data_IF_146642070366
#
_entry.id   IF_146642070366
#
_cell.length_a   1.000
_cell.length_b   1.000
_cell.length_c   1.000
_cell.angle_alpha   90.00
_cell.angle_beta   90.00
_cell.angle_gamma   90.00
#
_symmetry.space_group_name_H-M   'P 1'
#
loop_
_entity.id
_entity.type
_entity.pdbx_description
1 polymer ?
#
# COMPACT_ATOMS: atom_id res chain seq x y z
N UNK A 1 -4.81 5.21 18.58
CA UNK A 1 -4.17 4.47 17.35
C UNK A 1 -2.76 4.61 17.74
N UNK A 2 -1.75 3.44 17.51
CA UNK A 2 -0.73 3.47 17.89
C UNK A 2 0.00 3.16 16.09
N UNK A 3 0.90 3.55 15.87
CA UNK A 3 1.66 4.02 14.69
C UNK A 3 2.80 2.95 14.79
N UNK A 4 3.02 2.06 14.52
CA UNK A 4 4.73 1.55 14.54
C UNK A 4 5.18 1.16 13.22
N UNK A 5 6.60 1.27 13.29
CA UNK A 5 7.82 1.60 11.93
C UNK A 5 7.65 -0.50 12.20
N UNK A 6 7.46 -0.87 11.10
CA UNK A 6 8.24 -2.73 11.19
C UNK A 6 9.55 -2.76 10.61
N UNK A 7 9.97 -1.65 10.06
CA UNK A 7 11.37 -1.50 9.31
C UNK A 7 12.36 -0.84 10.84
N UNK A 8 13.33 -1.92 10.98
CA UNK A 8 14.25 -1.34 11.86
C UNK A 8 15.65 -0.98 10.95
N UNK A 9 16.20 0.40 11.47
CA UNK A 9 16.94 0.67 11.03
C UNK A 9 17.00 1.94 9.40
N UNK A 10 15.68 2.10 9.32
CA UNK A 10 15.41 2.62 7.88
C UNK A 10 16.00 3.60 7.19
N UNK A 11 16.33 4.69 8.96
CA UNK A 11 17.28 6.20 8.57
C UNK A 11 18.67 5.70 8.31
N UNK A 12 19.51 4.22 8.46
CA UNK A 12 20.43 3.95 8.72
C UNK A 12 21.30 4.45 9.60
N UNK A 13 21.07 5.06 10.42
CA UNK A 13 21.53 5.91 11.80
C UNK A 13 22.36 5.76 12.68
N UNK A 14 22.49 4.05 12.44
CA UNK A 14 23.13 2.99 13.54
C UNK A 14 24.88 3.27 12.49
N UNK A 15 24.70 3.57 11.59
CA UNK A 15 25.75 4.31 10.33
C UNK A 15 26.56 2.36 9.89
N UNK A 16 25.42 1.79 9.90
CA UNK A 16 25.75 0.65 8.95
C UNK A 16 24.65 -0.25 8.04
N UNK A 17 24.65 -1.53 7.61
CA UNK A 17 23.89 -1.50 6.87
C UNK A 17 22.60 -2.94 7.68
N UNK A 18 23.24 -3.54 8.42
CA UNK A 18 22.44 -4.53 9.26
C UNK A 18 21.41 -3.91 10.06
N UNK A 19 19.99 -4.78 9.97
CA UNK A 19 19.49 -5.70 9.63
C UNK A 19 19.57 -5.79 8.52
N UNK A 20 19.60 -5.00 7.08
CA UNK A 20 19.22 -4.62 5.84
C UNK A 20 20.50 -5.80 5.41
N UNK A 21 20.17 -6.24 4.35
CA UNK A 21 21.07 -7.22 3.63
C UNK A 21 21.34 -6.42 2.11
N UNK A 22 22.16 -6.33 1.95
CA UNK A 22 22.23 -5.47 0.89
C UNK A 22 23.79 -5.98 -0.30
N UNK A 23 23.66 -5.48 -1.35
CA UNK A 23 24.45 -5.94 -2.81
C UNK A 23 24.89 -4.57 -3.13
N UNK A 24 26.36 -4.58 -3.58
CA UNK A 24 26.65 -3.34 -4.01
C UNK A 24 26.00 -2.35 -3.25
N UNK A 25 25.79 -2.24 -2.15
CA UNK A 25 25.22 -1.08 -0.88
C UNK A 25 25.60 -0.91 0.21
N UNK A 26 26.09 0.70 0.38
CA UNK A 26 26.78 0.81 1.70
C UNK A 26 26.06 1.86 2.14
N UNK A 27 26.74 2.21 3.57
CA UNK A 27 26.35 3.37 4.79
C UNK A 27 27.01 4.66 4.03
N UNK A 28 26.49 5.73 3.84
CA UNK A 28 27.25 6.99 3.39
C UNK A 28 26.82 7.77 4.75
N UNK A 29 27.43 9.12 4.68
CA UNK A 29 26.95 10.55 5.51
C UNK A 29 27.52 11.72 4.69
N UNK A 30 27.67 11.73 3.36
CA UNK A 30 27.98 11.92 2.09
C UNK A 30 26.29 13.69 1.62
N UNK A 31 25.31 12.37 2.06
CA UNK A 31 24.04 12.46 1.94
C UNK A 31 23.03 12.23 2.77
N UNK A 32 21.77 12.98 3.23
CA UNK A 32 20.79 11.90 4.16
C UNK A 32 19.74 13.30 3.80
N UNK A 33 18.37 12.37 3.91
CA UNK A 33 17.58 13.04 3.85
C UNK A 33 16.80 13.66 5.48
N UNK A 34 17.32 12.71 6.78
CA UNK A 34 17.11 13.20 7.57
C UNK A 34 18.30 12.64 8.29
N UNK A 35 18.38 12.84 9.50
CA UNK A 35 19.46 12.63 10.42
C UNK A 35 20.99 12.72 9.69
N UNK A 36 21.91 11.80 9.63
CA UNK A 36 23.64 12.09 9.49
C UNK A 36 23.38 10.71 7.93
N UNK A 37 22.93 9.28 8.17
CA UNK A 37 23.35 8.48 7.09
C UNK A 37 22.39 8.08 6.55
N UNK A 38 22.25 7.44 5.13
CA UNK A 38 21.65 7.00 4.09
C UNK A 38 22.23 5.76 3.81
N UNK A 39 21.59 4.86 3.18
CA UNK A 39 22.09 3.90 1.81
C UNK A 39 22.59 4.35 0.77
N UNK A 40 23.53 4.01 0.09
CA UNK A 40 23.90 4.44 -0.83
C UNK A 40 24.17 2.90 -1.60
N UNK A 41 23.25 2.56 -3.37
CA UNK A 41 23.18 1.81 -4.26
C UNK A 41 24.44 2.16 -5.21
N UNK A 42 25.23 1.16 -5.61
CA UNK A 42 26.00 1.52 -6.57
C UNK A 42 25.14 1.72 -8.37
N UNK A 43 25.23 2.72 -8.88
CA UNK A 43 24.70 2.82 -10.36
C UNK A 43 25.92 2.11 -11.06
N UNK A 44 25.20 2.29 -12.56
CA UNK A 44 26.07 1.79 -13.60
C UNK A 44 25.86 0.27 -13.79
N UNK A 45 26.55 -0.61 -14.89
CA UNK A 45 26.26 -1.88 -15.08
C UNK A 45 25.93 -3.17 -14.29
N UNK A 46 25.65 -2.99 -12.86
CA UNK A 46 25.64 -3.78 -11.94
C UNK A 46 23.97 -3.56 -11.18
N UNK A 47 23.86 -4.89 -10.77
CA UNK A 47 22.42 -4.70 -9.93
C UNK A 47 22.95 -4.75 -8.57
N UNK A 48 22.23 -3.32 -7.91
CA UNK A 48 22.56 -3.10 -6.30
C UNK A 48 21.09 -3.12 -5.54
N UNK A 49 21.15 -3.42 -4.25
CA UNK A 49 20.09 -3.71 -3.79
C UNK A 49 19.83 -3.38 -2.35
N UNK A 50 19.59 -3.12 -1.27
CA UNK A 50 19.03 -3.58 -0.08
C UNK A 50 17.52 -3.99 -0.03
N UNK A 51 17.68 -5.04 0.98
CA UNK A 51 16.28 -6.08 1.22
C UNK A 51 16.18 -5.99 2.85
N UNK A 52 15.19 -5.97 3.39
CA UNK A 52 14.58 -6.51 5.14
C UNK A 52 13.47 -7.32 5.10
N UNK A 53 13.66 -8.50 6.16
CA UNK A 53 12.59 -8.89 6.21
C UNK A 53 11.58 -8.77 7.87
N UNK A 54 10.71 -8.31 7.98
CA UNK A 54 10.14 -7.71 8.98
C UNK A 54 8.82 -8.21 9.85
N UNK A 55 8.20 -8.38 10.68
CA UNK A 55 6.66 -9.53 10.87
C UNK A 55 5.64 -8.68 10.55
N UNK A 56 4.96 -9.54 10.28
CA UNK A 56 3.53 -8.40 9.69
C UNK A 56 2.13 -9.85 10.14
N UNK A 57 1.56 -8.93 10.46
CA UNK A 57 0.10 -9.97 11.00
C UNK A 57 -0.45 -9.56 9.43
N UNK A 58 -1.59 -10.83 9.46
CA UNK A 58 -2.34 -11.26 8.36
C UNK A 58 -3.78 -10.64 8.31
N UNK A 59 -3.99 -9.70 7.25
CA UNK A 59 -5.53 -8.61 6.88
C UNK A 59 -4.93 -7.45 6.71
N UNK A 60 -3.64 -6.90 7.48
CA UNK A 60 -3.60 -5.42 7.65
C UNK A 60 -2.44 -5.27 6.15
N UNK A 61 -3.18 -3.88 6.02
CA UNK A 61 -2.89 -3.06 4.99
C UNK A 61 -1.65 -1.95 5.69
N UNK A 62 -0.41 -2.02 4.81
CA UNK A 62 0.83 -0.95 5.30
C UNK A 62 1.07 -0.52 5.06
N UNK A 63 1.21 0.85 4.99
CA UNK A 63 1.69 2.45 4.61
C UNK A 63 3.63 2.15 4.53
N UNK A 64 4.11 1.83 3.46
CA UNK A 64 5.22 2.27 3.03
C UNK A 64 5.87 3.37 2.37
N UNK A 65 6.99 4.00 2.98
CA UNK A 65 7.59 5.33 2.59
C UNK A 65 9.13 4.77 2.61
N UNK A 66 9.50 5.85 1.90
CA UNK A 66 11.30 5.95 1.02
C UNK A 66 11.54 7.25 0.44
N UNK A 67 12.38 8.42 0.95
CA UNK A 67 12.78 8.93 0.45
C UNK A 67 14.06 8.79 -0.38
N UNK A 68 14.14 8.73 -1.95
CA UNK A 68 15.03 8.62 -2.86
C UNK A 68 15.49 9.61 -3.49
N UNK A 69 17.05 9.56 -4.11
CA UNK A 69 17.46 10.65 -4.93
C UNK A 69 18.89 10.12 -5.19
N UNK A 70 19.69 10.64 -6.34
CA UNK A 70 20.81 9.89 -7.04
C UNK A 70 21.63 11.13 -6.41
N UNK A 71 23.10 10.68 -6.45
CA UNK A 71 24.12 11.23 -6.61
C UNK A 71 24.85 11.93 -8.52
N UNK A 72 25.21 13.41 -8.23
CA UNK A 72 26.10 13.51 -9.30
C UNK A 72 24.99 13.73 -10.43
N UNK A 73 25.87 14.80 -10.94
CA UNK A 73 25.33 15.65 -12.58
C UNK A 73 26.52 15.52 -13.74
N UNK A 74 26.02 15.12 -14.89
CA UNK A 74 24.91 14.71 -15.00
C UNK A 74 24.37 13.55 -15.23
N UNK A 75 25.07 12.42 -14.88
CA UNK A 75 24.35 11.02 -14.97
C UNK A 75 23.34 10.96 -14.38
N UNK A 76 22.51 10.15 -15.45
CA UNK A 76 21.01 9.82 -15.17
C UNK A 76 20.89 8.92 -14.14
N UNK A 77 19.82 8.76 -13.36
CA UNK A 77 19.32 7.88 -12.48
C UNK A 77 19.36 6.68 -13.08
N UNK A 78 19.58 5.44 -12.77
CA UNK A 78 18.76 4.12 -13.07
C UNK A 78 17.44 3.83 -12.65
N UNK A 79 16.65 2.83 -13.23
CA UNK A 79 15.32 2.48 -12.80
C UNK A 79 15.66 2.13 -11.65
N UNK A 80 14.58 2.04 -10.63
CA UNK A 80 14.25 1.82 -8.92
C UNK A 80 13.38 0.81 -9.30
N UNK A 81 13.28 0.23 -8.93
CA UNK A 81 11.95 -1.05 -8.21
C UNK A 81 12.27 -1.24 -7.04
N UNK A 82 10.66 -1.27 -6.23
CA UNK A 82 10.32 -1.41 -4.54
C UNK A 82 9.64 -2.29 -4.54
N UNK A 83 9.34 -3.19 -3.62
CA UNK A 83 8.68 -4.46 -3.33
C UNK A 83 8.41 -4.58 -2.23
N UNK A 84 7.06 -5.03 -1.89
CA UNK A 84 6.84 -5.72 -0.52
C UNK A 84 6.16 -6.88 -0.71
N UNK A 85 6.56 -7.76 -0.68
CA UNK A 85 6.60 -9.16 -0.38
C UNK A 85 5.83 -9.92 0.47
N UNK A 86 4.54 -10.94 0.74
CA UNK A 86 4.53 -11.41 2.14
C UNK A 86 4.56 -12.69 2.10
N UNK A 87 5.49 -13.31 2.94
CA UNK A 87 5.61 -14.85 3.32
C UNK A 87 5.26 -15.29 4.56
N UNK A 88 5.13 -16.97 4.51
CA UNK A 88 4.54 -17.33 5.78
C UNK A 88 5.51 -17.81 6.61
N UNK A 89 5.73 -18.24 8.02
CA UNK A 89 7.11 -18.91 8.82
C UNK A 89 7.65 -19.70 8.29
N UNK A 90 7.38 -20.34 6.53
CA UNK A 90 7.78 -21.21 5.96
C UNK A 90 9.16 -20.45 4.89
N UNK A 91 9.09 -19.57 4.95
CA UNK A 91 9.44 -18.42 3.69
C UNK A 91 8.58 -19.11 2.53
N UNK A 92 7.37 -19.40 2.12
CA UNK A 92 6.59 -19.30 0.84
C UNK A 92 6.14 -18.36 0.51
N UNK A 93 6.41 -17.77 -0.71
CA UNK A 93 5.30 -16.78 -1.14
C UNK A 93 3.70 -16.74 -0.86
N UNK A 94 2.96 -15.45 -0.45
CA UNK A 94 1.82 -15.90 0.02
C UNK A 94 1.11 -14.78 -1.30
N UNK A 95 2.24 -13.12 -1.38
CA UNK A 95 1.38 -12.42 -2.31
C UNK A 95 2.29 -11.23 -2.06
N UNK A 96 2.29 -10.28 -3.23
CA UNK A 96 2.73 -9.00 -3.41
C UNK A 96 1.92 -7.81 -2.99
N UNK A 97 2.74 -7.26 -1.55
CA UNK A 97 1.82 -6.21 -0.90
C UNK A 97 1.66 -4.59 -1.84
N UNK A 98 3.16 -4.60 -2.74
CA UNK A 98 3.86 -3.39 -3.10
C UNK A 98 4.72 -3.88 -4.17
N UNK A 99 4.15 -3.12 -5.74
CA UNK A 99 5.11 -3.31 -7.02
C UNK A 99 5.04 -1.66 -7.69
N UNK A 100 6.33 -0.99 -7.07
CA UNK A 100 6.70 0.34 -7.62
C UNK A 100 7.85 -0.05 -8.69
N UNK A 101 7.89 1.03 -9.93
CA UNK A 101 8.76 1.33 -10.64
C UNK A 101 9.28 2.63 -11.31
N UNK A 102 9.98 2.89 -10.81
CA UNK A 102 10.56 4.66 -10.94
C UNK A 102 11.28 4.29 -12.20
N UNK A 103 11.17 5.05 -13.17
CA UNK A 103 11.74 4.93 -14.21
C UNK A 103 12.90 5.50 -14.63
N UNK A 104 13.54 5.53 -15.60
CA UNK A 104 15.25 5.50 -15.35
C UNK A 104 15.21 6.76 -15.68
N UNK A 105 16.03 7.79 -15.10
CA UNK A 105 16.57 9.66 -15.05
C UNK A 105 15.09 10.44 -14.63
N UNK A 106 14.26 9.83 -13.30
CA UNK A 106 13.42 9.85 -12.55
C UNK A 106 13.69 11.10 -10.91
N UNK A 107 14.87 10.06 -10.89
CA UNK A 107 15.17 10.23 -9.41
C UNK A 107 15.92 12.10 -9.49
N UNK A 108 15.41 12.98 -8.36
CA UNK A 108 15.89 14.18 -8.14
C UNK A 108 17.49 13.96 -8.20
N UNK A 109 18.20 15.28 -7.85
CA UNK A 109 19.80 15.61 -7.56
C UNK A 109 19.91 16.00 -6.00
N UNK A 110 20.46 14.74 -5.37
CA UNK A 110 20.26 14.89 -4.04
C UNK A 110 21.59 16.29 -3.67
N UNK A 111 22.55 16.58 -4.32
CA UNK A 111 23.32 17.86 -3.94
C UNK A 111 22.55 19.03 -4.16
N UNK A 112 20.74 19.15 -4.97
CA UNK A 112 20.13 20.11 -4.19
C UNK A 112 19.17 20.06 -3.39
N UNK A 113 19.58 19.67 -2.24
CA UNK A 113 18.54 18.94 -1.27
C UNK A 113 17.30 18.44 -1.70
N UNK A 114 16.93 18.00 -2.85
CA UNK A 114 15.59 17.44 -3.87
C UNK A 114 15.67 16.03 -3.58
N UNK A 115 14.58 15.70 -3.12
CA UNK A 115 14.16 14.20 -2.71
C UNK A 115 12.94 14.23 -3.85
N UNK A 116 12.80 12.56 -4.27
CA UNK A 116 11.55 11.92 -4.28
C UNK A 116 10.86 11.11 -3.21
N UNK A 117 9.89 11.77 -3.00
CA UNK A 117 9.21 10.98 -1.33
C UNK A 117 7.94 9.93 -2.08
N UNK A 118 8.40 8.77 -1.79
CA UNK A 118 7.34 8.04 -2.15
C UNK A 118 6.55 7.21 -0.71
N UNK A 119 5.41 7.60 -1.08
CA UNK A 119 4.08 7.43 0.04
C UNK A 119 3.43 6.35 -0.81
N UNK A 120 2.99 5.04 -0.40
CA UNK A 120 1.89 3.74 -0.77
C UNK A 120 1.75 2.96 0.47
N UNK A 121 0.37 2.37 -0.17
CA UNK A 121 -0.08 1.35 0.77
C UNK A 121 0.11 0.62 -0.03
N UNK A 122 0.09 -0.84 0.45
CA UNK A 122 0.56 -2.05 0.18
C UNK A 122 -1.58 -2.86 0.44
N UNK A 123 -1.29 -3.58 -0.53
CA UNK A 123 -2.83 -4.66 -0.16
C UNK A 123 -2.70 -5.48 1.01
N UNK A 124 -3.78 -5.42 1.48
CA UNK A 124 -3.52 -6.29 2.55
C UNK A 124 -2.80 -7.86 2.65
N UNK A 125 -1.78 -8.20 3.85
CA UNK A 125 -1.25 -9.42 3.91
C UNK A 125 -2.52 -10.14 3.67
N UNK A 126 -2.24 -11.30 3.25
CA UNK A 126 -2.96 -12.68 2.51
C UNK A 126 -2.50 -13.17 4.24
N UNK A 127 -3.87 -13.96 4.37
CA UNK A 127 -4.14 -14.94 5.31
C UNK A 127 -2.93 -15.97 5.27
N UNK A 128 -2.12 -16.03 6.46
CA UNK A 128 -1.37 -16.86 7.06
C UNK A 128 0.15 -16.23 6.50
N UNK A 129 0.28 -14.97 6.48
CA UNK A 129 1.03 -13.85 6.24
C UNK A 129 2.16 -14.10 7.54
N UNK A 130 3.29 -13.93 7.71
CA UNK A 130 3.71 -13.67 9.23
C UNK A 130 5.27 -12.87 8.74
N UNK A 131 5.70 -13.00 8.07
CA UNK A 131 6.71 -11.74 7.26
C UNK A 131 6.31 -10.90 5.90
N UNK A 132 6.66 -9.75 5.70
CA UNK A 132 7.18 -9.03 4.64
C UNK A 132 8.80 -9.33 4.24
N UNK A 133 8.52 -8.89 3.12
CA UNK A 133 9.87 -8.73 2.40
C UNK A 133 10.08 -7.67 1.79
N UNK A 134 10.57 -6.78 2.06
CA UNK A 134 11.05 -4.77 1.28
C UNK A 134 12.14 -5.23 0.50
N UNK A 135 12.22 -4.97 -0.46
CA UNK A 135 13.58 -4.98 -1.27
C UNK A 135 13.51 -3.94 -2.21
N UNK A 136 14.14 -2.80 -2.41
CA UNK A 136 14.51 -1.58 -3.04
C UNK A 136 15.92 -1.68 -3.93
N UNK A 137 15.86 -2.28 -5.16
CA UNK A 137 17.01 -2.78 -6.14
C UNK A 137 17.01 -1.11 -7.13
N UNK A 138 18.28 -1.36 -8.08
CA UNK A 138 18.24 -0.71 -9.64
C UNK A 138 18.70 -1.88 -9.97
N UNK A 139 18.08 -1.50 -11.37
CA UNK A 139 18.40 -2.29 -12.62
C UNK A 139 20.09 -1.66 -13.16
N UNK A 140 21.11 -2.95 -14.03
CA UNK A 140 21.30 -2.58 -14.14
C UNK A 140 21.84 -1.77 -15.56
N UNK A 141 22.58 -0.44 -15.44
CA UNK A 141 22.74 0.63 -16.71
C UNK A 141 23.82 0.94 -16.59
N UNK A 142 24.79 0.92 -17.53
CA UNK A 142 25.66 1.61 -17.65
C UNK A 142 25.46 3.42 -17.67
N UNK A 143 26.66 4.13 -16.80
CA UNK A 143 26.50 5.22 -17.05
C UNK A 143 25.88 5.87 -16.12
N UNK A 144 25.09 5.17 -15.39
CA UNK A 144 24.24 5.53 -14.56
C UNK A 144 24.66 6.28 -12.63
N UNK A 145 24.09 7.04 -12.39
CA UNK A 145 24.38 7.81 -11.50
C UNK A 145 24.45 6.47 -9.90
N UNK A 146 24.59 6.61 -8.52
CA UNK A 146 24.64 5.96 -7.88
C UNK A 146 22.99 6.87 -7.12
N UNK A 147 22.33 5.96 -6.29
CA UNK A 147 20.97 6.56 -5.65
C UNK A 147 20.94 5.95 -3.99
N UNK A 148 20.53 7.14 -3.76
CA UNK A 148 20.59 7.66 -1.78
C UNK A 148 19.61 7.05 -1.80
N UNK A 149 19.51 6.51 -0.60
CA UNK A 149 18.28 5.50 0.00
C UNK A 149 17.79 6.13 1.28
N UNK A 150 16.94 6.82 1.74
CA UNK A 150 17.06 7.26 3.01
C UNK A 150 15.60 6.96 3.46
N UNK A 151 15.08 7.12 5.04
CA UNK A 151 13.78 6.81 5.15
C UNK A 151 13.02 5.69 5.27
N UNK A 152 13.23 4.88 4.77
CA UNK A 152 12.63 3.85 4.70
C UNK A 152 11.37 3.06 6.01
N UNK A 153 10.40 3.17 5.64
CA UNK A 153 9.08 3.06 6.56
C UNK A 153 8.10 1.41 5.82
N UNK A 154 7.96 0.55 7.14
CA UNK A 154 6.78 0.03 6.32
C UNK A 154 5.81 0.36 7.90
N UNK A 155 4.79 1.11 7.91
CA UNK A 155 4.37 1.72 8.90
C UNK A 155 2.56 0.29 8.84
N UNK A 156 2.73 0.01 9.84
CA UNK A 156 1.64 -0.76 10.67
C UNK A 156 0.31 0.51 11.67
N UNK A 157 -0.47 0.79 11.04
CA UNK A 157 -1.15 1.77 11.14
C UNK A 157 -2.76 0.83 11.82
N UNK A 158 -2.54 0.47 13.46
CA UNK A 158 -3.65 -0.22 13.77
C UNK A 158 -5.22 1.01 14.15
N UNK A 159 -5.64 0.54 13.27
CA UNK A 159 -7.12 0.82 12.85
C UNK A 159 -7.12 1.35 11.43
N UNK A 160 -6.47 1.01 10.37
CA UNK A 160 -6.62 1.60 9.26
C UNK A 160 -7.18 -0.03 8.41
N UNK A 161 -8.34 -0.48 9.37
CA UNK A 161 -9.24 -1.23 9.34
C UNK A 161 -9.57 -1.13 8.00
N UNK A 162 -10.26 -1.62 6.86
CA UNK A 162 -11.55 -1.56 6.12
C UNK A 162 -12.69 -0.30 6.31
N UNK A 163 -12.33 0.78 5.39
CA UNK A 163 -13.12 1.82 5.90
C UNK A 163 -14.89 1.40 6.21
N UNK A 164 -15.45 1.90 7.53
CA UNK A 164 -17.10 1.77 7.51
C UNK A 164 -17.77 0.90 6.58
N UNK A 165 -17.69 -0.20 6.44
CA UNK A 165 -19.20 -1.22 5.39
C UNK A 165 -20.22 0.27 5.51
N UNK A 166 -20.86 0.02 3.92
CA UNK A 166 -21.62 1.41 3.38
C UNK A 166 -22.68 0.80 3.93
N UNK A 167 -23.81 2.23 4.45
CA UNK A 167 -24.81 1.88 4.64
C UNK A 167 -25.84 0.28 4.36
N UNK A 168 -26.61 0.00 4.75
CA UNK A 168 -27.44 -1.19 4.07
C UNK A 168 -28.41 -0.22 3.15
N UNK A 169 -28.31 -0.56 1.68
CA UNK A 169 -29.09 0.25 1.51
C UNK A 169 -30.65 0.05 1.67
N UNK A 170 -31.44 1.27 1.45
CA UNK A 170 -32.80 1.45 1.76
C UNK A 170 -33.92 0.55 0.90
N UNK A 171 -34.62 -0.45 2.28
CA UNK A 171 -35.55 -1.44 1.89
C UNK A 171 -36.27 -0.94 0.48
N UNK A 172 -36.63 -1.41 -0.47
CA UNK A 172 -37.41 -1.56 -1.64
C UNK A 172 -39.05 -0.99 -1.09
N UNK A 173 -39.34 -0.12 -2.02
CA UNK A 173 -40.72 -0.06 -1.91
C UNK A 173 -41.66 -0.76 -1.80
N UNK A 174 -42.49 -0.95 -0.81
CA UNK A 174 -43.89 -1.91 -0.59
C UNK A 174 -44.41 -2.11 -2.41
N UNK A 175 -44.70 -3.00 -2.23
CA UNK A 175 -45.22 -3.33 -3.95
C UNK A 175 -46.49 -2.35 -4.21
N UNK A 176 -47.29 -2.24 -4.98
CA UNK A 176 -48.71 -1.47 -5.28
C UNK A 176 -49.44 -2.68 -4.47
N UNK A 177 -50.60 -2.19 -4.10
CA UNK A 177 -51.86 -2.95 -3.64
C UNK A 177 -51.97 -3.75 -4.77
N UNK A 178 -52.50 -4.41 -4.76
CA UNK A 178 -53.04 -5.60 -5.75
C UNK A 178 -54.48 -5.03 -6.39
N UNK A 179 -54.59 -5.29 -7.94
CA UNK A 179 -55.94 -4.53 -8.36
C UNK A 179 -57.17 -4.63 -7.46
N UNK A 180 -57.82 -4.25 -7.41
CA UNK A 180 -59.19 -4.63 -6.66
C UNK A 180 -60.09 -5.33 -7.79
N UNK A 181 -60.46 -6.22 -7.36
CA UNK A 181 -61.50 -7.86 -8.10
C UNK A 181 -61.87 -6.75 -9.07
N UNK A 182 -62.47 -7.53 -10.21
CA UNK A 182 -63.95 -7.28 -11.03
C UNK A 182 -65.06 -7.20 -9.95
N UNK A 183 -65.44 -5.88 -10.21
CA UNK A 183 -66.63 -5.86 -9.35
C UNK A 183 -67.94 -7.31 -9.80
N UNK A 184 -67.94 -8.35 -9.29
CA UNK A 184 -69.00 -9.69 -9.77
C UNK A 184 -70.22 -8.70 -9.73
N UNK A 185 -71.02 -9.45 -11.05
CA UNK A 185 -71.95 -8.86 -11.61
C UNK A 185 -73.04 -8.97 -10.36
N UNK A 186 -73.86 -8.19 -10.23
CA UNK A 186 -74.59 -7.92 -8.89
C UNK A 186 -74.86 -9.17 -7.90
N UNK A 187 -73.68 -9.41 -6.78
CA UNK A 187 -73.76 -9.84 -5.70
C UNK A 187 -72.42 -9.57 -4.61
N UNK A 188 -72.87 -9.48 -3.66
CA UNK A 188 -71.85 -9.26 -2.76
C UNK A 188 -70.29 -8.59 -3.12
N UNK A 189 -70.81 -7.54 -2.60
CA UNK A 189 -69.06 -6.64 -3.05
C UNK A 189 -67.89 -7.91 -2.51
N UNK A 190 -66.92 -7.82 -3.95
CA UNK A 190 -65.67 -8.40 -4.13
C UNK A 190 -64.66 -8.43 -3.03
N UNK A 191 -64.15 -9.48 -2.55
CA UNK A 191 -63.41 -9.20 -1.53
C UNK A 191 -61.86 -8.57 -1.74
N UNK A 192 -61.70 -8.06 -1.26
CA UNK A 192 -60.67 -7.14 -1.42
C UNK A 192 -59.42 -7.89 -1.66
N UNK A 193 -58.89 -7.71 -3.23
CA UNK A 193 -57.36 -8.75 -3.48
C UNK A 193 -56.22 -8.93 -2.24
N UNK A 194 -55.76 -9.62 -2.27
CA UNK A 194 -54.79 -9.63 -1.53
C UNK A 194 -53.48 -8.84 -1.81
N UNK A 195 -53.14 -8.02 -0.60
CA UNK A 195 -52.07 -7.39 -0.31
C UNK A 195 -50.65 -7.80 -1.25
N UNK A 196 -50.46 -6.78 -2.15
CA UNK A 196 -48.83 -7.47 -2.99
C UNK A 196 -48.04 -7.49 -2.10
N UNK A 197 -47.05 -8.39 -2.37
CA UNK A 197 -45.78 -9.22 -1.71
C UNK A 197 -45.11 -8.07 -1.31
N UNK A 198 -44.29 -7.90 -0.18
CA UNK A 198 -43.40 -6.79 0.07
C UNK A 198 -42.53 -7.14 -0.86
N UNK A 199 -41.56 -5.99 -1.83
CA UNK A 199 -40.41 -5.81 -2.41
C UNK A 199 -39.39 -6.61 -1.81
N UNK A 200 -38.79 -6.77 -2.99
CA UNK A 200 -37.29 -7.47 -2.08
C UNK A 200 -36.21 -6.89 -1.32
N UNK A 201 -35.84 -6.72 -0.47
CA UNK A 201 -34.60 -5.86 0.18
C UNK A 201 -33.76 -5.63 -0.89
N UNK A 202 -33.99 -4.30 -0.34
CA UNK A 202 -32.74 -3.66 -1.32
C UNK A 202 -30.80 -4.37 -1.12
N UNK A 203 -30.60 -4.59 -2.28
CA UNK A 203 -29.12 -4.84 -2.34
C UNK A 203 -28.10 -3.81 -1.64
N UNK A 204 -27.45 -4.71 -0.52
CA UNK A 204 -26.30 -4.03 0.41
C UNK A 204 -25.77 -3.18 -0.03
N UNK A 205 -25.41 -1.93 0.16
CA UNK A 205 -24.61 -0.89 -0.56
C UNK A 205 -22.87 -1.49 -1.01
N UNK A 206 -22.60 -0.62 -1.95
CA UNK A 206 -21.11 -0.98 -1.67
C UNK A 206 -20.33 -0.92 -0.66
N UNK A 207 -19.13 -1.81 -0.47
CA UNK A 207 -18.35 -1.43 0.97
C UNK A 207 -18.01 0.53 0.37
N UNK A 208 -17.83 1.19 1.87
CA UNK A 208 -17.85 2.75 1.91
C UNK A 208 -16.21 2.62 1.46
N UNK A 209 -15.66 3.38 0.50
CA UNK A 209 -14.43 4.05 0.28
C UNK A 209 -13.04 3.98 1.64
N UNK A 210 -12.16 3.33 1.39
CA UNK A 210 -11.08 3.36 2.80
C UNK A 210 -11.33 5.29 2.93
N UNK A 211 -11.23 5.19 4.00
CA UNK A 211 -11.02 6.77 4.76
C UNK A 211 -9.94 7.23 4.25
N UNK A 212 -9.64 8.63 3.57
CA UNK A 212 -8.89 9.13 3.88
C UNK A 212 -7.77 9.37 4.66
N UNK A 213 -6.34 8.78 4.49
CA UNK A 213 -4.96 8.47 5.85
C UNK A 213 -5.61 10.23 6.58
N UNK A 214 -5.56 10.11 7.52
CA UNK A 214 -4.74 11.02 8.41
C UNK A 214 -4.45 12.29 8.51
N UNK A 215 -3.86 13.32 8.32
CA UNK A 215 -3.28 14.25 7.97
C UNK A 215 -2.11 14.06 9.12
N UNK A 216 -0.88 13.98 8.84
CA UNK A 216 0.31 14.39 9.01
C UNK A 216 0.28 15.21 10.32
N UNK A 217 0.55 15.29 11.57
CA UNK A 217 0.66 16.82 12.14
C UNK A 217 2.31 17.20 12.17
#
# INVERSE_FOLDING_TARGET
MSIQNLVVNGGFENGALPPWVGQNATVTTQFSHSGFWSARLLGGAVTSFIAQFVPVDAGEGLEFLVSLAKEGFPAPSPQVQIQVSYFDSSFNFLGQGLFLNIPFNRLPIVENNTWLEVYQTTTPAPAGSTMAFILINTLPQAGTANVIVDDVALLDVEGGGTGPTGPTGPTGPTGPTGATGPTGATGPTGATGPTGATGPTGATGPTGATGPTGATG
#
